data_IF_739650621231
#
_entry.id   IF_739650621231
#
_cell.length_a   1.000
_cell.length_b   1.000
_cell.length_c   1.000
_cell.angle_alpha   90.00
_cell.angle_beta   90.00
_cell.angle_gamma   90.00
#
_symmetry.space_group_name_H-M   'P 1'
#
loop_
_entity.id
_entity.type
_entity.pdbx_description
1 polymer ?
#
# COMPACT_ATOMS: atom_id res chain seq x y z
N UNK A 1 14.68 4.30 -5.75
CA UNK A 1 14.86 5.00 -4.82
C UNK A 1 16.10 4.78 -4.18
N UNK A 2 17.04 5.62 -3.61
CA UNK A 2 18.27 5.55 -3.09
C UNK A 2 18.21 4.96 -1.80
N UNK A 3 19.13 4.05 -1.50
CA UNK A 3 19.21 3.62 -0.28
C UNK A 3 20.40 3.67 0.33
N UNK A 4 20.38 3.71 1.86
CA UNK A 4 21.45 4.47 2.65
C UNK A 4 22.31 3.36 3.95
N UNK A 5 23.06 3.21 3.26
CA UNK A 5 24.20 2.35 4.14
C UNK A 5 24.51 2.85 5.60
N UNK A 6 24.48 2.41 6.52
CA UNK A 6 25.53 2.13 7.71
C UNK A 6 27.18 1.89 7.16
N UNK A 7 28.11 2.96 7.47
CA UNK A 7 29.19 3.34 7.30
C UNK A 7 30.18 1.60 7.93
N UNK A 8 29.88 0.77 7.98
CA UNK A 8 30.36 -0.37 8.38
C UNK A 8 31.48 -0.32 7.93
N UNK A 9 32.78 -0.14 7.08
CA UNK A 9 33.72 0.05 6.88
C UNK A 9 34.65 1.58 7.87
N UNK A 10 33.82 2.07 8.46
CA UNK A 10 34.04 3.17 9.26
C UNK A 10 34.04 3.09 11.01
N UNK A 11 32.98 2.25 11.82
CA UNK A 11 32.49 1.60 12.40
C UNK A 11 32.82 0.11 13.21
N UNK A 12 33.78 0.12 14.06
CA UNK A 12 33.91 -1.33 14.66
C UNK A 12 32.93 -1.95 15.04
N UNK A 13 32.90 -3.35 14.86
CA UNK A 13 31.57 -3.84 15.22
C UNK A 13 32.15 -4.62 16.71
N UNK A 14 30.84 -3.94 17.04
CA UNK A 14 30.25 -4.48 18.57
C UNK A 14 30.51 -3.30 19.60
N UNK A 15 31.12 -1.94 18.76
CA UNK A 15 30.79 -0.53 19.26
C UNK A 15 29.74 0.04 19.91
N UNK A 16 29.71 0.69 20.45
CA UNK A 16 28.20 1.46 20.91
C UNK A 16 28.28 2.78 20.67
N UNK A 17 27.13 2.70 19.88
CA UNK A 17 26.52 3.79 18.45
C UNK A 17 25.55 4.93 19.31
N UNK A 18 25.75 6.07 18.96
CA UNK A 18 24.77 6.89 18.84
C UNK A 18 24.55 7.33 17.11
N UNK A 19 23.03 7.30 16.96
CA UNK A 19 23.09 7.70 15.27
C UNK A 19 22.10 8.96 15.84
N UNK A 20 22.87 10.17 15.28
CA UNK A 20 22.35 11.94 15.00
C UNK A 20 21.39 11.79 13.57
N UNK A 21 20.10 11.72 13.94
CA UNK A 21 19.14 12.49 12.83
C UNK A 21 17.99 11.16 12.97
N UNK A 22 17.42 11.57 13.15
CA UNK A 22 15.69 10.11 13.21
C UNK A 22 14.80 10.11 12.35
N UNK A 23 15.15 10.95 11.67
CA UNK A 23 14.81 10.79 10.16
C UNK A 23 15.09 10.00 9.18
N UNK A 24 14.63 9.43 8.06
CA UNK A 24 14.56 8.45 7.29
C UNK A 24 16.31 7.41 6.96
N UNK A 25 17.01 8.56 7.06
CA UNK A 25 18.38 7.51 6.76
C UNK A 25 19.04 6.99 8.33
N UNK A 26 18.47 7.75 9.30
CA UNK A 26 18.37 7.44 11.11
C UNK A 26 18.04 5.75 11.24
N UNK A 27 16.98 5.71 10.98
CA UNK A 27 16.24 4.92 11.28
C UNK A 27 16.11 3.76 10.18
N UNK A 28 16.71 4.13 8.92
CA UNK A 28 17.54 3.04 8.07
C UNK A 28 18.76 2.48 8.87
N UNK A 29 19.43 3.08 9.56
CA UNK A 29 20.98 2.54 10.11
C UNK A 29 20.56 2.02 11.24
N UNK A 30 19.72 2.82 12.03
CA UNK A 30 19.38 1.42 13.34
C UNK A 30 18.70 0.38 13.13
N UNK A 31 17.53 -0.32 11.85
CA UNK A 31 17.30 -1.20 11.36
C UNK A 31 18.20 -2.03 10.83
N UNK A 32 19.07 -1.59 9.97
CA UNK A 32 20.25 -2.41 9.60
C UNK A 32 21.32 -3.26 11.10
N UNK A 33 21.40 -1.76 12.04
CA UNK A 33 22.39 -2.60 13.06
C UNK A 33 21.38 -3.24 14.11
N UNK A 34 19.90 -3.31 14.41
CA UNK A 34 19.23 -3.98 15.32
C UNK A 34 19.33 -5.65 14.15
N UNK A 35 19.23 -5.55 12.97
CA UNK A 35 18.81 -7.13 12.19
C UNK A 35 19.68 -7.39 12.34
N UNK A 36 21.37 -6.73 11.99
CA UNK A 36 23.00 -7.97 11.82
C UNK A 36 22.91 -8.01 13.38
N UNK A 37 22.98 -7.16 14.21
CA UNK A 37 23.50 -6.73 15.88
C UNK A 37 24.94 -6.36 15.66
N UNK A 38 25.14 -5.83 14.53
CA UNK A 38 26.35 -5.27 14.41
C UNK A 38 27.34 -4.09 15.29
N UNK A 39 26.34 -3.33 15.60
CA UNK A 39 26.55 -2.62 16.83
C UNK A 39 25.68 -2.24 17.98
N UNK A 40 26.20 -1.84 19.28
CA UNK A 40 25.22 -1.41 20.40
C UNK A 40 24.35 -0.19 19.79
N UNK A 41 23.14 0.53 19.72
CA UNK A 41 22.44 1.55 19.38
C UNK A 41 22.12 1.91 20.70
N UNK A 42 22.90 2.72 21.61
CA UNK A 42 22.77 3.26 22.86
C UNK A 42 21.85 4.18 23.03
N UNK A 43 21.09 5.10 21.81
CA UNK A 43 20.73 6.11 21.89
C UNK A 43 20.26 6.86 20.43
N UNK A 44 19.17 7.28 20.10
CA UNK A 44 19.26 8.03 18.59
C UNK A 44 18.93 9.64 19.13
N UNK A 45 19.76 10.91 18.37
CA UNK A 45 19.68 12.14 19.09
C UNK A 45 18.98 12.79 17.64
N UNK A 46 17.69 14.20 17.86
CA UNK A 46 17.48 14.36 17.02
C UNK A 46 16.73 16.04 17.12
N UNK A 47 16.88 16.92 17.07
CA UNK A 47 16.43 18.05 17.30
C UNK A 47 15.12 18.42 17.58
N UNK A 48 14.66 17.76 16.58
CA UNK A 48 13.18 17.97 16.92
C UNK A 48 12.33 16.41 17.67
N UNK A 49 13.75 15.85 18.90
CA UNK A 49 13.41 14.38 19.45
C UNK A 49 12.10 14.40 19.80
N UNK A 50 11.31 15.42 20.38
CA UNK A 50 9.71 15.35 20.83
C UNK A 50 8.52 14.68 19.95
N UNK A 51 9.00 15.00 18.41
CA UNK A 51 8.15 14.59 17.41
C UNK A 51 8.31 13.20 17.68
N UNK A 52 9.47 12.06 17.97
CA UNK A 52 9.42 10.78 18.01
C UNK A 52 9.39 9.92 18.69
N UNK A 53 8.01 8.75 18.65
CA UNK A 53 8.01 8.44 19.95
C UNK A 53 9.37 7.17 20.15
N UNK A 54 9.59 6.17 21.44
CA UNK A 54 10.55 5.26 21.84
C UNK A 54 10.09 4.38 20.82
N UNK A 55 11.39 3.85 19.94
CA UNK A 55 11.31 3.24 18.51
C UNK A 55 11.91 1.52 19.36
N UNK A 56 11.71 1.38 20.62
CA UNK A 56 11.88 0.03 21.29
C UNK A 56 12.04 0.13 22.84
N UNK A 57 11.56 -0.59 23.26
CA UNK A 57 11.73 -0.56 24.98
C UNK A 57 12.92 -0.01 25.51
N UNK A 58 13.60 0.06 24.67
CA UNK A 58 15.41 -0.26 25.49
C UNK A 58 16.15 1.26 24.54
N UNK A 59 15.63 1.86 23.39
CA UNK A 59 16.09 2.41 22.56
C UNK A 59 15.22 3.82 22.52
N UNK A 60 15.64 5.21 22.81
CA UNK A 60 15.27 6.78 23.17
C UNK A 60 15.61 7.53 22.18
N UNK A 61 14.88 8.39 21.50
CA UNK A 61 15.25 9.74 20.64
C UNK A 61 15.18 10.75 21.95
N UNK A 62 16.50 11.32 21.90
CA UNK A 62 16.97 12.14 22.46
C UNK A 62 17.61 13.21 22.05
N UNK A 63 17.34 14.48 23.53
CA UNK A 63 18.01 15.83 22.93
C UNK A 63 19.31 15.66 22.70
N UNK A 64 20.00 16.17 21.66
CA UNK A 64 21.22 16.68 21.46
C UNK A 64 22.08 17.34 22.79
N UNK A 65 21.77 17.45 23.57
CA UNK A 65 22.76 18.27 24.44
C UNK A 65 22.60 17.04 25.41
N UNK A 66 21.99 15.97 25.65
CA UNK A 66 21.79 14.75 26.38
C UNK A 66 22.85 13.93 25.99
N UNK A 67 23.58 13.87 24.70
CA UNK A 67 24.32 13.20 24.48
C UNK A 67 25.50 12.84 25.65
N UNK A 68 25.90 13.98 26.20
CA UNK A 68 27.21 13.53 26.63
C UNK A 68 26.85 13.10 28.25
N UNK A 69 25.69 12.44 28.56
CA UNK A 69 25.31 11.30 29.48
C UNK A 69 25.10 9.84 28.93
N UNK A 70 25.39 9.64 27.82
CA UNK A 70 25.63 8.08 27.19
C UNK A 70 27.17 7.78 27.06
N UNK A 71 27.02 6.74 27.18
CA UNK A 71 28.53 6.16 26.96
C UNK A 71 28.61 5.20 25.29
N UNK A 72 29.13 5.80 24.82
CA UNK A 72 29.58 5.80 22.97
C UNK A 72 30.75 5.51 22.64
N UNK A 73 31.06 4.79 21.17
CA UNK A 73 32.32 4.79 20.91
C UNK A 73 31.89 5.87 19.58
N UNK A 74 31.21 5.77 19.33
CA UNK A 74 31.06 6.97 17.81
C UNK A 74 29.55 7.06 17.77
N UNK A 75 29.66 8.81 17.44
CA UNK A 75 28.56 9.30 16.54
C UNK A 75 28.09 8.90 15.31
N UNK A 76 27.71 8.63 14.72
CA UNK A 76 27.27 8.45 13.27
C UNK A 76 25.96 9.31 12.73
N UNK A 77 26.14 10.71 12.48
CA UNK A 77 25.25 11.65 11.67
C UNK A 77 24.15 10.53 9.65
N UNK A 78 23.49 10.50 10.52
CA UNK A 78 22.49 10.01 9.13
C UNK A 78 21.47 11.32 8.68
N UNK A 79 22.11 12.23 8.33
CA UNK A 79 21.92 13.34 7.47
C UNK A 79 22.22 13.53 6.08
N UNK A 80 21.05 13.23 4.65
CA UNK A 80 21.17 13.72 3.50
C UNK A 80 21.90 14.90 3.17
N UNK A 81 21.61 15.97 3.73
CA UNK A 81 21.97 17.01 3.52
C UNK A 81 23.70 17.37 3.88
N UNK A 82 24.21 17.91 2.71
CA UNK A 82 25.96 17.83 3.28
C UNK A 82 25.76 19.04 3.91
N UNK A 83 25.17 20.17 4.13
CA UNK A 83 25.25 21.28 4.42
C UNK A 83 24.69 21.38 6.00
N UNK A 84 24.02 20.54 5.85
CA UNK A 84 23.43 20.07 7.42
C UNK A 84 24.40 19.58 8.10
N UNK A 85 25.10 18.44 7.57
CA UNK A 85 25.93 17.62 8.40
C UNK A 85 27.20 18.40 8.65
N UNK A 86 27.69 19.22 7.77
CA UNK A 86 28.57 20.47 8.10
C UNK A 86 29.03 21.26 9.28
N UNK A 87 27.35 21.52 9.73
CA UNK A 87 27.00 22.35 10.87
C UNK A 87 26.31 21.53 11.81
N UNK A 88 26.13 20.04 12.17
CA UNK A 88 26.08 19.42 13.22
C UNK A 88 27.28 18.74 13.30
N UNK A 89 28.52 18.89 12.28
CA UNK A 89 29.91 18.28 13.34
C UNK A 89 30.47 19.40 13.85
N UNK A 90 30.42 20.63 13.53
CA UNK A 90 30.51 21.79 13.64
C UNK A 90 29.95 21.70 15.23
N UNK A 91 28.49 22.20 15.35
CA UNK A 91 27.90 22.11 16.71
C UNK A 91 28.52 21.06 17.91
N UNK A 92 28.60 19.25 17.35
CA UNK A 92 28.56 18.19 18.19
C UNK A 92 30.69 18.98 18.50
N UNK A 93 31.24 19.42 17.94
CA UNK A 93 32.58 19.28 18.44
C UNK A 93 32.56 21.05 19.24
N UNK A 94 31.78 21.84 18.76
CA UNK A 94 32.19 23.47 19.24
C UNK A 94 31.50 23.41 20.73
N UNK A 95 29.81 23.00 20.40
CA UNK A 95 28.97 22.87 22.01
C UNK A 95 28.89 21.76 22.92
N UNK A 96 29.23 20.41 22.15
CA UNK A 96 29.09 19.26 22.90
C UNK A 96 30.73 18.55 23.38
N UNK A 97 31.41 19.25 22.65
CA UNK A 97 33.23 18.83 22.92
C UNK A 97 33.38 17.38 22.88
N UNK A 98 32.05 16.94 21.67
CA UNK A 98 32.83 15.60 21.18
C UNK A 98 33.77 15.63 19.85
N UNK A 99 34.48 14.81 20.08
CA UNK A 99 35.88 14.65 19.44
C UNK A 99 35.75 13.92 17.76
N UNK A 100 36.52 14.97 16.75
CA UNK A 100 36.14 14.84 15.76
C UNK A 100 36.46 13.17 15.09
N UNK A 101 36.91 12.22 15.95
CA UNK A 101 37.71 10.98 15.60
C UNK A 101 36.52 9.90 15.86
N UNK A 102 35.40 10.64 16.72
CA UNK A 102 34.32 9.91 17.41
C UNK A 102 33.23 9.83 16.42
N UNK A 103 33.21 11.19 15.41
CA UNK A 103 32.24 11.30 14.32
C UNK A 103 32.56 11.17 13.10
N UNK A 104 31.04 10.04 12.55
CA UNK A 104 31.09 9.53 11.35
C UNK A 104 30.17 10.00 10.66
N UNK A 105 30.29 10.64 9.12
CA UNK A 105 29.31 10.91 8.91
C UNK A 105 29.51 10.74 6.88
N UNK A 106 30.21 9.75 6.88
CA UNK A 106 30.04 8.91 5.64
C UNK A 106 29.17 7.92 5.24
N UNK A 107 28.13 8.00 4.15
CA UNK A 107 27.23 6.98 3.94
C UNK A 107 27.53 6.95 2.58
N UNK A 108 27.47 5.76 2.36
CA UNK A 108 27.34 5.43 0.89
C UNK A 108 25.85 5.27 0.30
N UNK A 109 25.39 6.29 -0.61
CA UNK A 109 24.33 5.98 -1.45
C UNK A 109 24.43 4.99 -2.64
N UNK A 110 23.69 3.70 -2.23
CA UNK A 110 23.48 2.86 -3.39
C UNK A 110 22.26 2.79 -4.10
N UNK A 111 21.95 2.92 -5.11
CA UNK A 111 20.53 2.40 -5.75
C UNK A 111 20.53 0.99 -6.79
N UNK A 112 19.51 1.01 -6.65
CA UNK A 112 18.66 0.84 -5.74
C UNK A 112 17.96 -0.69 -5.32
N UNK A 113 17.21 -0.67 -3.77
CA UNK A 113 16.85 -1.85 -2.97
C UNK A 113 16.36 -1.69 -1.88
N UNK A 114 15.03 -1.12 -1.50
CA UNK A 114 13.98 -1.58 -0.53
C UNK A 114 13.80 0.01 -0.21
N UNK A 115 12.42 0.41 0.10
CA UNK A 115 11.61 1.47 0.17
C UNK A 115 10.78 1.03 1.65
N UNK A 116 11.80 1.86 2.21
CA UNK A 116 11.14 2.45 3.68
C UNK A 116 10.64 3.90 3.94
N UNK A 117 8.95 3.55 3.70
CA UNK A 117 8.65 5.15 4.32
C UNK A 117 7.70 4.87 5.72
N UNK A 118 7.81 6.19 6.15
CA UNK A 118 7.57 6.44 7.40
C UNK A 118 6.26 5.78 8.49
N UNK A 119 6.11 6.06 9.41
CA UNK A 119 5.70 5.31 10.58
C UNK A 119 4.51 7.62 10.68
N UNK A 120 3.50 7.38 10.08
CA UNK A 120 2.58 8.32 10.52
C UNK A 120 1.83 8.08 11.49
N UNK A 121 0.99 9.02 12.67
CA UNK A 121 0.08 9.09 13.55
C UNK A 121 -1.14 8.11 13.82
N UNK A 122 -0.80 8.17 15.37
CA UNK A 122 -2.07 7.66 16.32
C UNK A 122 -3.42 7.15 15.39
N UNK A 123 -3.77 5.97 15.05
CA UNK A 123 -4.91 6.11 14.82
C UNK A 123 -5.27 4.56 16.33
N UNK A 124 -6.34 4.77 17.06
CA UNK A 124 -6.05 4.46 18.06
C UNK A 124 -7.07 3.30 17.73
N UNK A 125 -6.80 1.63 18.17
CA UNK A 125 -7.46 0.39 18.15
C UNK A 125 -6.07 -0.66 17.97
N UNK A 126 -5.36 -0.49 19.25
CA UNK A 126 -4.38 -1.83 18.96
C UNK A 126 -4.08 -2.05 20.56
N UNK A 127 -4.29 -3.26 20.83
CA UNK A 127 -3.28 -4.24 22.03
C UNK A 127 -2.12 -4.13 21.93
N UNK A 128 -1.23 -3.41 22.70
CA UNK A 128 0.25 -3.81 22.38
C UNK A 128 0.81 -5.28 22.41
N UNK A 129 0.35 -6.13 22.59
CA UNK A 129 0.63 -7.69 22.20
C UNK A 129 0.31 -7.79 21.15
N UNK A 130 0.86 -8.72 20.32
CA UNK A 130 0.56 -9.73 18.92
C UNK A 130 -0.48 -11.30 19.75
N UNK A 131 -1.29 -11.35 18.44
CA UNK A 131 -2.38 -12.51 18.60
C UNK A 131 -1.89 -13.94 18.87
N UNK A 132 0.08 -13.93 18.44
CA UNK A 132 0.25 -15.30 18.86
C UNK A 132 0.45 -15.11 20.66
N UNK A 133 0.79 -13.68 21.14
CA UNK A 133 1.20 -13.44 22.43
C UNK A 133 -0.44 -13.88 23.43
N UNK A 134 -1.91 -13.89 22.81
CA UNK A 134 -2.82 -14.35 23.22
C UNK A 134 -2.97 -15.90 23.59
N UNK A 135 -3.36 -16.29 24.90
CA UNK A 135 -3.58 -17.79 25.12
C UNK A 135 -5.25 -18.00 24.95
N UNK A 136 -5.09 -18.81 23.99
CA UNK A 136 -7.01 -19.47 23.52
C UNK A 136 -6.89 -20.31 22.74
N UNK A 137 -7.88 -20.80 22.53
CA UNK A 137 -7.98 -22.70 21.64
C UNK A 137 -8.35 -22.02 20.11
N UNK A 138 -7.66 -21.19 19.33
CA UNK A 138 -7.92 -20.80 17.67
C UNK A 138 -6.72 -20.80 17.01
N UNK A 139 -6.69 -20.35 16.35
CA UNK A 139 -5.47 -20.05 15.34
C UNK A 139 -4.93 -18.71 15.06
N UNK A 140 -3.43 -18.73 15.68
CA UNK A 140 -3.05 -17.54 15.32
C UNK A 140 -2.55 -16.60 13.51
N UNK A 141 -3.43 -16.16 12.96
CA UNK A 141 -3.01 -15.80 11.69
C UNK A 141 -1.89 -14.97 11.81
N UNK A 142 -0.69 -14.37 10.63
CA UNK A 142 -0.33 -12.91 10.44
C UNK A 142 -0.65 -13.14 9.18
N UNK A 143 -1.27 -11.96 8.62
CA UNK A 143 -1.23 -12.05 7.41
C UNK A 143 -0.22 -10.38 6.85
N UNK A 144 0.66 -10.07 5.82
CA UNK A 144 1.21 -9.69 5.41
C UNK A 144 0.25 -9.14 4.00
N UNK A 145 -0.05 -7.81 3.56
CA UNK A 145 -0.79 -7.27 2.60
C UNK A 145 -0.09 -6.11 2.05
N UNK A 146 -0.16 -6.08 0.10
CA UNK A 146 0.28 -5.29 -0.20
C UNK A 146 -0.01 -3.56 0.09
N UNK A 147 1.01 -2.46 -0.26
CA UNK A 147 0.48 -0.84 0.10
C UNK A 147 -0.46 -0.58 -0.58
N UNK A 148 -0.88 -1.31 -1.75
CA UNK A 148 -2.28 -0.78 -2.31
C UNK A 148 -3.70 -0.83 -2.15
N UNK A 149 -4.44 0.18 -1.97
CA UNK A 149 -5.36 -0.34 -1.60
C UNK A 149 -6.49 -0.97 -2.06
N UNK A 150 -6.19 -1.29 -3.64
CA UNK A 150 -6.97 -2.94 -4.57
C UNK A 150 -6.35 -3.53 -3.96
N UNK A 151 -5.27 -3.52 -3.73
CA UNK A 151 -4.61 -5.02 -3.35
C UNK A 151 -5.27 -5.76 -1.91
N UNK A 152 -5.14 -4.35 -1.09
CA UNK A 152 -5.68 -4.86 0.36
C UNK A 152 -7.56 -5.51 0.11
N UNK A 153 -8.15 -4.64 -0.96
CA UNK A 153 -9.35 -5.35 -1.24
C UNK A 153 -9.56 -6.78 -1.79
N UNK A 154 -8.26 -7.05 -2.39
CA UNK A 154 -8.30 -7.87 -3.42
C UNK A 154 -8.01 -8.98 -2.30
N UNK A 155 -7.10 -9.06 -1.27
CA UNK A 155 -6.26 -9.57 -0.03
C UNK A 155 -7.46 -9.79 0.43
N UNK A 156 -8.87 -9.28 1.18
CA UNK A 156 -9.60 -9.42 1.97
C UNK A 156 -10.27 -10.63 1.49
N UNK A 157 -10.61 -10.93 0.19
CA UNK A 157 -11.50 -11.91 -0.13
C UNK A 157 -10.73 -13.04 0.39
N UNK A 158 -9.26 -13.20 -0.06
CA UNK A 158 -8.47 -14.22 0.42
C UNK A 158 -8.47 -14.59 2.11
N UNK A 159 -8.23 -13.53 2.43
CA UNK A 159 -8.54 -13.60 3.87
C UNK A 159 -9.79 -14.02 4.58
N UNK A 160 -10.95 -13.89 4.08
CA UNK A 160 -12.36 -13.89 4.32
C UNK A 160 -12.49 -15.61 4.01
N UNK A 161 -11.98 -16.11 3.27
CA UNK A 161 -12.32 -17.30 2.81
C UNK A 161 -11.18 -18.68 4.12
N UNK A 162 -9.93 -17.41 4.08
CA UNK A 162 -8.80 -18.55 5.13
C UNK A 162 -9.77 -18.35 6.60
N UNK A 163 -10.16 -17.29 6.80
CA UNK A 163 -11.31 -17.29 8.40
C UNK A 163 -12.38 -18.17 8.40
N UNK A 164 -12.94 -18.51 7.06
CA UNK A 164 -14.17 -19.20 6.81
C UNK A 164 -14.12 -20.65 6.82
N UNK A 165 -12.60 -21.11 7.20
CA UNK A 165 -12.11 -22.19 7.18
C UNK A 165 -11.86 -22.55 8.91
N UNK A 166 -11.98 -21.64 9.66
CA UNK A 166 -10.93 -21.27 10.80
C UNK A 166 -11.85 -21.20 12.24
N UNK A 167 -11.24 -21.13 13.41
CA UNK A 167 -11.95 -21.45 14.09
C UNK A 167 -12.80 -20.99 14.87
N UNK A 168 -13.78 -20.00 15.74
CA UNK A 168 -14.22 -19.11 16.11
C UNK A 168 -13.14 -18.05 16.98
N UNK A 169 -12.70 -18.64 17.30
CA UNK A 169 -11.41 -17.73 18.37
C UNK A 169 -9.77 -17.64 17.69
N UNK A 170 -9.78 -17.52 16.37
CA UNK A 170 -9.14 -17.67 15.63
C UNK A 170 -8.22 -15.90 15.99
N UNK A 171 -7.34 -15.69 15.77
CA UNK A 171 -7.07 -14.15 15.81
C UNK A 171 -6.30 -14.10 14.68
N UNK A 172 -6.50 -12.91 13.90
CA UNK A 172 -5.27 -12.34 12.71
C UNK A 172 -4.78 -11.07 13.09
N UNK A 173 -3.79 -10.77 13.09
CA UNK A 173 -2.87 -9.49 13.40
C UNK A 173 -2.75 -9.86 11.64
N UNK A 174 -2.86 -7.98 11.20
CA UNK A 174 -2.57 -7.66 9.87
C UNK A 174 -1.52 -6.83 9.80
N UNK A 175 -0.52 -6.95 8.76
CA UNK A 175 0.67 -5.94 8.40
C UNK A 175 0.44 -5.29 7.25
N UNK A 176 0.41 -3.61 7.46
CA UNK A 176 0.51 -3.04 5.97
C UNK A 176 0.53 -2.13 6.20
N UNK A 177 0.32 -0.89 5.25
CA UNK A 177 -0.67 0.23 5.79
C UNK A 177 -1.80 0.89 6.68
N UNK A 178 -1.58 0.86 7.65
CA UNK A 178 -2.92 0.37 8.69
C UNK A 178 -4.39 1.35 7.82
N UNK A 179 -3.97 2.95 7.52
CA UNK A 179 -5.41 3.61 7.04
C UNK A 179 -6.25 2.71 5.97
N UNK A 180 -5.46 1.84 5.25
CA UNK A 180 -6.22 1.25 3.93
C UNK A 180 -6.95 0.01 4.83
N UNK A 181 -6.15 -0.70 5.21
CA UNK A 181 -6.56 -2.07 6.42
C UNK A 181 -7.32 -1.89 7.16
N UNK A 182 -7.64 -0.61 8.08
CA UNK A 182 -8.92 -0.38 9.10
C UNK A 182 -9.80 0.04 7.98
N UNK A 183 -9.92 0.95 7.16
CA UNK A 183 -10.90 1.15 6.01
C UNK A 183 -11.55 0.34 5.41
N UNK A 184 -10.72 -1.08 5.04
CA UNK A 184 -10.89 -2.14 4.58
C UNK A 184 -11.89 -3.76 5.59
N UNK A 185 -10.92 -3.47 6.35
CA UNK A 185 -11.09 -4.85 7.20
C UNK A 185 -11.88 -4.72 8.50
N UNK A 186 -12.09 -3.45 9.07
CA UNK A 186 -12.31 -3.36 10.59
C UNK A 186 -13.47 -4.04 10.46
N UNK A 187 -14.28 -4.85 9.91
CA UNK A 187 -15.86 -5.55 10.09
C UNK A 187 -15.03 -6.73 10.37
N UNK A 188 -13.58 -7.26 10.20
CA UNK A 188 -13.60 -8.67 10.49
C UNK A 188 -13.73 -8.94 11.66
N UNK A 189 -14.30 -9.93 12.86
CA UNK A 189 -14.06 -10.07 14.11
C UNK A 189 -12.78 -10.53 14.78
N UNK A 190 -12.67 -11.51 13.58
CA UNK A 190 -10.90 -11.90 14.16
C UNK A 190 -10.12 -11.12 13.72
N UNK A 191 -9.68 -10.10 13.34
CA UNK A 191 -8.97 -8.90 12.98
C UNK A 191 -8.69 -7.91 14.41
N UNK A 192 -7.57 -8.72 14.95
CA UNK A 192 -6.78 -8.18 16.50
C UNK A 192 -5.78 -6.95 16.26
N UNK A 193 -5.05 -6.99 15.99
CA UNK A 193 -4.18 -5.91 15.35
C UNK A 193 -3.95 -5.82 14.12
N UNK A 194 -3.35 -4.51 13.70
CA UNK A 194 -2.77 -3.71 13.05
C UNK A 194 -1.51 -3.42 12.97
N UNK A 195 -0.52 -4.16 12.52
CA UNK A 195 0.94 -3.14 12.37
C UNK A 195 1.49 -3.16 10.78
N UNK A 196 3.01 -1.91 11.36
CA UNK A 196 3.50 -1.65 9.90
C UNK A 196 4.25 -2.90 9.71
N UNK A 197 4.02 -3.40 8.22
CA UNK A 197 4.73 -3.97 7.52
C UNK A 197 5.89 -4.63 7.74
N UNK A 198 6.61 -3.39 8.08
CA UNK A 198 8.38 -4.00 8.37
C UNK A 198 8.29 -4.67 9.64
N UNK A 199 7.57 -5.02 10.47
CA UNK A 199 7.15 -5.98 11.93
C UNK A 199 7.23 -7.22 11.36
N UNK A 200 6.48 -7.31 9.99
CA UNK A 200 6.15 -9.04 9.65
C UNK A 200 7.39 -9.50 9.64
N UNK A 201 8.40 -9.34 8.73
CA UNK A 201 9.48 -10.42 8.85
C UNK A 201 9.84 -11.05 10.11
N UNK A 202 10.30 -10.19 10.91
CA UNK A 202 11.03 -10.86 12.56
C UNK A 202 9.79 -11.38 13.47
N UNK A 203 8.60 -11.07 12.78
CA UNK A 203 7.27 -11.69 13.75
C UNK A 203 6.86 -13.13 13.23
N UNK A 204 6.92 -12.86 11.72
CA UNK A 204 6.00 -14.15 11.42
C UNK A 204 5.88 -15.89 11.49
N UNK A 205 6.94 -16.07 11.99
CA UNK A 205 7.91 -17.22 12.30
C UNK A 205 6.77 -17.97 13.66
N UNK A 206 6.28 -16.86 14.56
CA UNK A 206 5.75 -16.95 15.78
C UNK A 206 4.37 -17.09 15.96
N UNK A 207 3.39 -17.02 14.76
CA UNK A 207 2.63 -17.68 14.36
C UNK A 207 2.56 -18.95 13.85
N UNK A 208 0.79 -19.65 13.75
CA UNK A 208 0.35 -20.94 13.32
C UNK A 208 0.34 -20.63 11.55
N UNK A 209 0.08 -19.77 11.02
CA UNK A 209 -0.18 -19.44 9.70
C UNK A 209 0.01 -18.17 9.42
N UNK A 210 1.34 -18.23 8.99
CA UNK A 210 1.95 -16.60 8.03
C UNK A 210 1.45 -16.65 7.01
N UNK A 211 1.00 -15.63 6.32
CA UNK A 211 0.37 -15.64 4.67
C UNK A 211 0.92 -13.98 3.93
N UNK A 212 1.71 -13.71 2.98
CA UNK A 212 2.02 -13.14 2.56
C UNK A 212 0.84 -12.80 1.42
N UNK A 213 -0.31 -11.92 1.20
CA UNK A 213 -1.12 -12.01 -0.23
C UNK A 213 -0.91 -10.60 -0.89
N UNK A 214 -0.44 -11.29 -1.97
CA UNK A 214 -0.30 -9.99 -3.10
C UNK A 214 -0.78 -10.58 -4.28
N UNK A 215 -0.33 -10.00 -5.61
CA UNK A 215 -0.80 -11.20 -6.51
C UNK A 215 0.68 -12.35 -6.32
N UNK A 216 1.31 -12.73 -6.14
CA UNK A 216 1.73 -13.83 -5.51
C UNK A 216 1.55 -14.29 -4.17
N UNK A 217 0.80 -14.92 -3.78
CA UNK A 217 0.69 -15.52 -2.42
C UNK A 217 2.12 -16.36 -1.92
N UNK A 218 2.63 -16.02 -0.57
CA UNK A 218 3.41 -16.80 0.01
C UNK A 218 2.48 -17.59 1.40
N UNK A 219 3.35 -18.27 1.53
CA UNK A 219 3.01 -19.07 2.89
C UNK A 219 4.58 -19.17 3.56
N UNK A 220 4.35 -18.17 4.47
CA UNK A 220 5.80 -17.83 5.19
C UNK A 220 5.71 -18.58 6.67
N UNK A 221 4.58 -19.35 7.03
CA UNK A 221 4.94 -20.63 8.32
C UNK A 221 3.59 -21.17 8.37
N UNK A 222 3.80 -22.24 8.59
CA UNK A 222 2.52 -23.37 8.82
C UNK A 222 2.94 -23.98 10.02
N UNK A 223 1.88 -24.02 11.11
CA UNK A 223 2.02 -25.04 12.12
C UNK A 223 1.10 -26.23 12.25
N UNK A 224 1.65 -27.15 11.19
CA UNK A 224 0.64 -28.20 10.87
C UNK A 224 0.09 -29.24 11.65
N UNK A 225 0.83 -29.31 12.74
CA UNK A 225 0.58 -30.28 13.88
C UNK A 225 -0.56 -29.27 14.93
N UNK A 226 -0.71 -27.95 14.93
CA UNK A 226 -1.43 -27.47 15.56
C UNK A 226 -2.83 -26.97 14.52
N UNK A 227 -2.61 -26.45 13.29
CA UNK A 227 -3.76 -26.60 12.19
C UNK A 227 -4.59 -27.51 12.38
N UNK A 228 -3.91 -28.91 12.43
CA UNK A 228 -4.51 -30.47 12.16
C UNK A 228 -5.77 -30.58 12.95
N UNK A 229 -4.93 -30.39 14.72
CA UNK A 229 -5.72 -30.39 16.05
C UNK A 229 -6.85 -29.79 15.68
N UNK A 230 -7.23 -28.58 15.79
CA UNK A 230 -8.19 -27.42 15.25
C UNK A 230 -8.84 -26.88 14.46
N UNK A 231 -8.04 -27.32 13.26
CA UNK A 231 -9.16 -26.69 11.57
C UNK A 231 -8.28 -27.57 10.66
N UNK A 232 -8.63 -28.75 10.52
CA UNK A 232 -8.26 -29.63 10.23
C UNK A 232 -8.86 -28.79 8.13
N UNK A 233 -9.39 -28.95 7.85
CA UNK A 233 -10.34 -28.08 6.97
C UNK A 233 -9.64 -27.35 6.28
N UNK A 234 -9.07 -26.33 7.05
CA UNK A 234 -7.33 -25.40 7.27
C UNK A 234 -6.58 -26.03 6.17
N UNK A 235 -6.20 -26.75 6.89
CA UNK A 235 -4.74 -27.07 6.89
C UNK A 235 -4.62 -28.34 5.53
N UNK A 236 -5.75 -28.54 5.40
CA UNK A 236 -6.40 -29.47 4.12
C UNK A 236 -6.06 -28.07 2.47
N UNK A 237 -6.81 -27.06 3.12
CA UNK A 237 -6.78 -26.09 2.07
C UNK A 237 -5.12 -25.59 1.85
N UNK A 238 -4.77 -25.13 2.90
CA UNK A 238 -3.24 -24.60 2.80
C UNK A 238 -2.24 -25.45 2.27
N UNK A 239 -2.23 -26.85 2.49
CA UNK A 239 -1.45 -27.72 2.12
C UNK A 239 -1.73 -28.07 0.24
N UNK A 240 -2.63 -27.67 -0.33
CA UNK A 240 -3.22 -27.46 -1.17
C UNK A 240 -2.36 -26.53 -1.84
N UNK A 241 -2.25 -25.64 -1.40
CA UNK A 241 -2.56 -23.69 -1.98
C UNK A 241 -0.66 -24.20 -1.72
N UNK A 242 -0.08 -24.53 -0.94
CA UNK A 242 1.80 -25.10 -0.95
C UNK A 242 1.88 -25.57 -2.06
N UNK A 243 1.12 -26.47 -2.33
CA UNK A 243 1.61 -27.48 -3.33
C UNK A 243 1.40 -26.87 -4.84
N UNK A 244 0.41 -26.22 -4.89
CA UNK A 244 0.71 -25.31 -6.15
C UNK A 244 1.64 -24.19 -6.29
N UNK A 245 1.96 -23.60 -5.24
CA UNK A 245 2.93 -22.92 -5.48
C UNK A 245 4.37 -23.00 -5.43
N UNK A 246 4.48 -24.39 -5.17
CA UNK A 246 5.61 -25.16 -5.27
C UNK A 246 5.79 -25.57 -6.89
N UNK A 247 4.55 -26.24 -7.10
CA UNK A 247 4.43 -26.63 -8.53
C UNK A 247 5.11 -25.76 -9.29
N UNK A 248 4.02 -24.90 -9.19
CA UNK A 248 4.82 -23.31 -10.36
C UNK A 248 5.86 -22.57 -9.94
N UNK A 249 6.81 -23.07 -9.52
CA UNK A 249 7.87 -22.21 -9.10
C UNK A 249 7.82 -20.65 -8.20
N UNK A 250 6.62 -20.47 -7.83
CA UNK A 250 6.25 -19.29 -6.98
C UNK A 250 6.55 -19.21 -5.71
N UNK A 251 6.95 -20.44 -5.38
CA UNK A 251 7.35 -20.24 -3.25
C UNK A 251 8.47 -19.58 -3.67
N UNK A 252 8.48 -18.57 -2.43
CA UNK A 252 9.66 -17.58 -1.94
C UNK A 252 10.51 -16.57 -2.46
N UNK A 253 9.54 -16.76 -4.09
CA UNK A 253 10.08 -15.35 -4.79
C UNK A 253 9.23 -14.54 -5.15
N UNK A 254 9.97 -13.37 -4.35
CA UNK A 254 9.75 -12.02 -4.72
C UNK A 254 9.74 -10.86 -6.13
N UNK A 255 9.88 -11.47 -6.88
CA UNK A 255 10.70 -10.87 -8.10
C UNK A 255 9.46 -10.70 -8.90
N UNK A 256 9.19 -9.24 -9.14
CA UNK A 256 8.03 -8.98 -9.76
C UNK A 256 7.98 -9.34 -11.29
N UNK A 257 9.09 -9.74 -12.12
CA UNK A 257 9.15 -10.46 -13.24
C UNK A 257 8.19 -11.39 -13.44
N UNK A 258 7.80 -12.16 -11.83
CA UNK A 258 7.14 -13.53 -12.12
C UNK A 258 5.68 -13.13 -11.73
N UNK A 259 5.00 -11.95 -11.44
CA UNK A 259 3.99 -11.69 -11.88
C UNK A 259 3.26 -11.94 -13.13
N UNK A 260 4.10 -11.39 -13.87
CA UNK A 260 3.72 -11.53 -15.17
C UNK A 260 3.92 -12.68 -15.44
N UNK A 261 4.41 -13.48 -15.45
CA UNK A 261 4.29 -15.13 -15.42
C UNK A 261 2.80 -15.82 -15.51
N UNK A 262 3.21 -15.24 -13.96
CA UNK A 262 1.52 -15.82 -13.49
C UNK A 262 0.50 -15.11 -13.28
N UNK A 263 0.55 -14.15 -14.35
CA UNK A 263 -0.52 -13.33 -15.11
C UNK A 263 -0.83 -13.82 -16.62
N UNK A 264 0.40 -14.08 -16.98
CA UNK A 264 0.13 -15.20 -18.31
C UNK A 264 -0.78 -16.61 -17.91
N UNK A 265 -0.52 -16.88 -17.15
CA UNK A 265 -0.91 -18.43 -16.15
C UNK A 265 -2.87 -18.09 -15.89
N UNK A 266 -2.79 -17.20 -15.40
CA UNK A 266 -4.00 -16.71 -15.24
C UNK A 266 -4.60 -16.80 -15.95
N UNK A 267 -4.31 -16.31 -17.23
CA UNK A 267 -5.24 -15.93 -18.49
C UNK A 267 -5.06 -17.31 -19.32
N UNK A 268 -4.15 -18.25 -18.92
CA UNK A 268 -4.43 -19.44 -19.96
C UNK A 268 -5.40 -20.35 -19.01
N UNK A 269 -5.70 -20.45 -18.17
CA UNK A 269 -6.74 -21.26 -17.28
C UNK A 269 -8.15 -19.81 -17.08
N UNK A 270 -8.05 -19.13 -17.82
CA UNK A 270 -9.35 -18.08 -17.78
C UNK A 270 -9.45 -17.79 -16.19
N UNK A 271 -8.81 -17.18 -15.25
CA UNK A 271 -9.00 -16.80 -13.80
C UNK A 271 -7.97 -14.80 -13.80
N UNK A 272 -8.94 -14.65 -12.70
CA UNK A 272 -8.58 -13.19 -12.38
C UNK A 272 -8.40 -12.53 -11.35
N UNK A 273 -7.84 -11.94 -10.86
CA UNK A 273 -7.02 -11.18 -9.45
C UNK A 273 -7.88 -11.90 -8.04
N UNK A 274 -8.77 -12.34 -8.19
CA UNK A 274 -9.81 -13.26 -7.36
C UNK A 274 -9.53 -14.64 -7.28
N UNK A 275 -9.88 -15.06 -7.69
CA UNK A 275 -9.55 -16.63 -8.59
C UNK A 275 -8.11 -17.61 -9.60
N UNK A 276 -7.31 -16.73 -8.94
CA UNK A 276 -5.62 -17.08 -9.31
C UNK A 276 -5.53 -18.10 -8.27
N UNK A 277 -5.90 -18.62 -7.12
CA UNK A 277 -5.35 -19.89 -6.21
C UNK A 277 -6.88 -20.69 -6.38
N UNK A 278 -7.52 -20.76 -6.95
CA UNK A 278 -9.03 -21.60 -6.60
C UNK A 278 -9.01 -22.88 -7.19
N UNK A 279 -7.89 -23.81 -7.67
CA UNK A 279 -7.52 -25.34 -8.11
C UNK A 279 -7.43 -26.17 -6.41
N UNK A 280 -7.29 -27.56 -7.10
CA UNK A 280 -7.35 -28.64 -6.59
C UNK A 280 -7.54 -28.44 -4.89
N UNK A 281 -8.63 -27.82 -4.70
CA UNK A 281 -8.84 -27.82 -2.85
C UNK A 281 -8.13 -26.70 -2.37
N UNK A 282 -7.80 -25.62 -2.96
CA UNK A 282 -7.18 -24.21 -2.53
C UNK A 282 -8.10 -23.22 -1.96
N UNK A 283 -8.14 -22.15 -2.41
CA UNK A 283 -9.35 -20.97 -2.21
C UNK A 283 -10.06 -20.94 -2.59
N UNK A 284 -11.30 -21.44 -2.02
CA UNK A 284 -12.69 -21.66 -2.98
C UNK A 284 -13.78 -20.24 -3.51
N UNK A 285 -13.46 -19.36 -4.04
CA UNK A 285 -13.69 -17.70 -4.39
C UNK A 285 -14.84 -18.32 -5.18
N UNK A 286 -15.48 -17.42 -5.83
CA UNK A 286 -16.58 -17.77 -6.97
C UNK A 286 -17.34 -16.47 -7.47
N UNK A 287 -16.74 -15.82 -6.66
CA UNK A 287 -17.17 -13.95 -7.13
C UNK A 287 -15.70 -13.17 -6.45
N UNK A 288 -16.32 -11.68 -7.17
CA UNK A 288 -15.35 -10.46 -6.70
C UNK A 288 -15.80 -9.74 -5.53
N UNK A 289 -17.32 -10.12 -4.81
CA UNK A 289 -17.56 -9.29 -4.16
C UNK A 289 -17.10 -9.28 -2.36
N UNK A 290 -16.47 -8.11 -1.96
CA UNK A 290 -15.90 -8.09 -1.27
C UNK A 290 -16.50 -6.83 0.02
N UNK A 291 -16.91 -7.16 1.25
CA UNK A 291 -17.82 -5.81 2.04
C UNK A 291 -17.02 -5.07 2.28
N UNK A 292 -17.31 -3.53 2.33
CA UNK A 292 -16.46 -2.37 2.60
C UNK A 292 -17.12 -2.36 3.79
N UNK A 293 -16.50 -1.95 5.21
CA UNK A 293 -17.16 -1.11 6.22
C UNK A 293 -17.32 -0.03 5.89
N UNK A 294 -18.29 0.97 6.38
CA UNK A 294 -18.82 1.99 6.55
C UNK A 294 -18.64 3.10 8.16
N UNK A 295 -17.91 3.89 8.50
CA UNK A 295 -17.79 4.36 9.79
C UNK A 295 -19.23 5.55 9.29
N UNK A 296 -19.82 6.05 10.40
CA UNK A 296 -20.49 6.59 10.24
C UNK A 296 -19.84 8.37 10.85
N UNK A 297 -18.69 8.17 10.95
CA UNK A 297 -17.49 9.18 11.82
C UNK A 297 -17.83 10.64 10.39
N UNK A 298 -17.55 10.00 9.38
CA UNK A 298 -17.98 11.30 8.03
C UNK A 298 -19.34 11.45 7.49
N UNK A 299 -20.09 10.37 7.67
CA UNK A 299 -22.18 11.08 7.50
C UNK A 299 -21.90 12.55 7.52
N UNK A 300 -21.92 12.89 8.69
CA UNK A 300 -22.22 14.39 8.72
C UNK A 300 -21.26 15.49 7.59
N UNK A 301 -20.03 15.13 7.57
CA UNK A 301 -19.13 15.81 6.84
C UNK A 301 -19.67 15.52 4.89
N UNK A 302 -20.06 14.83 4.81
CA UNK A 302 -20.71 13.89 3.83
C UNK A 302 -21.51 15.11 3.40
N UNK A 303 -22.87 14.59 4.35
CA UNK A 303 -24.06 15.80 4.10
C UNK A 303 -23.42 17.14 4.06
N UNK A 304 -22.47 17.79 4.31
CA UNK A 304 -22.25 19.12 4.16
C UNK A 304 -22.08 19.54 3.06
N UNK A 305 -21.29 18.50 2.37
CA UNK A 305 -20.94 19.08 1.08
C UNK A 305 -22.23 19.24 0.15
N UNK A 306 -23.13 18.78 0.29
CA UNK A 306 -24.00 18.99 -0.50
C UNK A 306 -24.25 17.99 -1.29
N UNK A 307 -23.73 16.82 -1.51
CA UNK A 307 -23.77 15.62 -2.89
C UNK A 307 -24.98 14.92 -3.21
N UNK A 308 -25.29 14.99 -1.85
CA UNK A 308 -26.71 14.20 -1.13
C UNK A 308 -27.96 14.09 -2.15
N UNK A 309 -27.80 15.54 -2.62
CA UNK A 309 -29.08 16.36 -3.50
C UNK A 309 -28.69 16.61 -4.63
N UNK A 310 -27.55 16.42 -5.15
CA UNK A 310 -26.74 16.31 -6.84
C UNK A 310 -26.89 14.93 -7.53
N UNK A 311 -27.30 15.06 -9.01
CA UNK A 311 -26.71 13.84 -9.48
C UNK A 311 -24.93 14.28 -10.18
N UNK A 312 -24.13 13.39 -9.38
CA UNK A 312 -22.69 13.71 -9.74
C UNK A 312 -22.06 12.72 -10.21
N UNK A 313 -20.85 12.97 -10.60
CA UNK A 313 -19.86 11.60 -10.77
C UNK A 313 -18.59 11.73 -10.42
N UNK A 314 -17.83 11.18 -10.08
CA UNK A 314 -15.99 11.51 -9.72
C UNK A 314 -15.65 11.29 -10.81
N UNK A 315 -14.32 12.12 -10.91
CA UNK A 315 -12.98 11.81 -11.27
C UNK A 315 -11.80 11.57 -10.47
N UNK A 316 -11.01 11.36 -10.94
CA UNK A 316 -9.61 10.40 -10.09
C UNK A 316 -8.57 10.78 -11.15
N UNK A 317 -7.68 11.48 -10.98
CA UNK A 317 -6.28 12.12 -11.69
C UNK A 317 -5.17 11.02 -11.06
N UNK A 318 -4.89 10.00 -10.73
CA UNK A 318 -3.26 9.89 -10.01
C UNK A 318 -3.59 7.84 -9.84
N UNK A 319 -2.59 7.55 -9.30
CA UNK A 319 -2.03 6.69 -9.04
C UNK A 319 -0.88 6.72 -7.84
N UNK A 320 -1.38 6.54 -6.50
CA UNK A 320 -0.79 6.44 -5.09
C UNK A 320 -0.14 8.17 -5.09
N UNK A 321 0.56 7.65 -3.81
CA UNK A 321 1.94 9.00 -3.34
C UNK A 321 2.85 9.80 -4.68
N UNK A 322 2.79 9.03 -5.74
CA UNK A 322 3.79 9.20 -6.70
C UNK A 322 3.31 10.29 -7.66
N UNK A 323 2.05 10.57 -8.23
CA UNK A 323 1.41 12.00 -8.86
C UNK A 323 1.89 13.14 -8.52
N UNK A 324 3.61 13.76 -7.82
CA UNK A 324 3.82 14.58 -7.75
C UNK A 324 4.51 15.26 -8.85
N UNK A 325 3.71 16.09 -9.31
CA UNK A 325 4.85 17.29 -10.44
C UNK A 325 5.51 16.79 -11.57
N UNK A 326 6.48 15.70 -11.51
CA UNK A 326 7.58 15.42 -12.27
C UNK A 326 7.36 14.11 -12.65
N UNK A 327 6.91 13.15 -12.02
CA UNK A 327 6.63 11.71 -12.78
C UNK A 327 5.76 11.16 -13.24
N UNK A 328 5.10 11.49 -14.86
CA UNK A 328 4.00 10.70 -15.28
C UNK A 328 4.01 8.71 -14.84
N UNK A 329 3.29 8.11 -14.13
CA UNK A 329 3.18 6.92 -14.40
C UNK A 329 2.69 6.71 -15.35
N UNK A 330 2.84 5.46 -16.15
CA UNK A 330 2.43 5.06 -17.42
C UNK A 330 1.16 4.49 -17.70
N UNK A 331 0.35 4.52 -16.24
CA UNK A 331 -1.21 4.40 -16.62
C UNK A 331 -2.20 5.27 -16.19
N UNK A 332 -1.79 6.67 -15.93
CA UNK A 332 -2.67 7.82 -15.49
C UNK A 332 -2.50 8.31 -17.32
N UNK A 333 -4.30 9.00 -17.50
CA UNK A 333 -4.62 9.05 -18.55
C UNK A 333 -4.08 10.39 -18.47
N UNK A 334 -4.12 11.34 -19.92
CA UNK A 334 -3.42 12.64 -19.66
C UNK A 334 -5.12 13.42 -18.79
N UNK A 335 -4.20 14.33 -18.48
CA UNK A 335 -5.20 15.67 -17.87
C UNK A 335 -6.02 16.36 -18.93
N UNK A 336 -5.59 16.31 -19.87
CA UNK A 336 -6.05 17.56 -20.89
C UNK A 336 -7.04 16.36 -21.80
N UNK A 337 -7.33 15.16 -21.35
CA UNK A 337 -8.33 14.36 -21.88
C UNK A 337 -9.52 14.15 -20.94
N UNK A 338 -9.03 14.40 -19.60
CA UNK A 338 -10.25 14.56 -18.29
C UNK A 338 -10.71 15.99 -18.81
N UNK A 339 -10.23 17.46 -19.00
CA UNK A 339 -10.79 18.20 -18.83
C UNK A 339 -11.59 18.77 -20.11
N UNK A 340 -11.29 17.68 -21.57
CA UNK A 340 -12.00 17.65 -22.89
C UNK A 340 -13.40 16.62 -22.52
N UNK A 341 -13.11 15.72 -21.89
CA UNK A 341 -14.48 14.97 -21.50
C UNK A 341 -15.05 15.69 -20.39
N UNK A 342 -14.66 16.24 -19.71
CA UNK A 342 -15.73 17.25 -18.72
C UNK A 342 -16.53 17.91 -19.56
N UNK A 343 -15.60 18.85 -20.78
CA UNK A 343 -16.67 19.74 -21.33
C UNK A 343 -17.71 19.03 -22.76
N UNK A 344 -17.30 17.61 -22.76
CA UNK A 344 -18.19 17.12 -23.52
C UNK A 344 -19.42 16.79 -22.16
N UNK A 345 -19.05 16.18 -20.86
CA UNK A 345 -20.25 15.95 -20.35
C UNK A 345 -20.64 16.90 -20.09
N UNK A 346 -20.27 18.45 -19.55
CA UNK A 346 -21.65 19.68 -19.02
C UNK A 346 -21.90 19.92 -20.47
N UNK A 347 -21.76 19.34 -21.65
CA UNK A 347 -22.42 19.98 -23.16
C UNK A 347 -23.62 19.20 -23.43
N UNK A 348 -23.53 18.04 -23.05
CA UNK A 348 -24.20 16.96 -23.03
C UNK A 348 -25.33 16.48 -21.91
N UNK A 349 -24.78 16.87 -20.49
CA UNK A 349 -25.23 17.00 -19.03
C UNK A 349 -25.17 17.87 -18.37
N UNK A 350 -26.01 18.64 -18.78
CA UNK A 350 -25.54 20.53 -17.92
C UNK A 350 -25.63 20.54 -16.36
N UNK A 351 -26.85 19.14 -15.81
CA UNK A 351 -26.89 19.03 -14.61
C UNK A 351 -26.17 17.96 -13.84
N UNK A 352 -25.48 17.35 -14.60
CA UNK A 352 -24.50 16.79 -13.70
C UNK A 352 -23.13 17.39 -13.08
N UNK A 353 -23.18 17.37 -11.73
CA UNK A 353 -21.71 17.77 -11.13
C UNK A 353 -20.56 16.62 -11.51
N UNK A 354 -19.31 17.27 -12.10
CA UNK A 354 -18.33 16.84 -12.04
C UNK A 354 -17.20 16.66 -10.19
N UNK A 355 -17.22 16.10 -9.76
CA UNK A 355 -16.33 16.22 -8.04
C UNK A 355 -14.90 15.30 -8.41
N UNK A 356 -14.11 16.00 -8.42
CA UNK A 356 -12.50 15.55 -8.56
C UNK A 356 -12.66 14.72 -7.26
N UNK A 357 -11.29 14.06 -6.76
CA UNK A 357 -10.95 13.14 -5.56
C UNK A 357 -9.70 12.79 -5.67
N UNK A 358 -9.01 12.45 -5.01
CA UNK A 358 -7.80 12.02 -5.02
C UNK A 358 -6.93 12.19 -3.47
N UNK A 359 -5.48 12.30 -3.62
CA UNK A 359 -5.06 12.56 -2.41
C UNK A 359 -4.14 14.07 -2.73
N UNK A 360 -3.73 14.06 -1.42
CA UNK A 360 -3.01 15.57 -1.15
C UNK A 360 -2.44 16.72 -2.26
N UNK A 361 -1.52 15.69 -3.16
CA UNK A 361 -0.91 16.25 -3.99
C UNK A 361 -1.11 15.85 -5.52
N UNK A 362 -2.43 15.60 -5.83
CA UNK A 362 -3.47 15.31 -7.14
C UNK A 362 -2.77 16.70 -7.88
N UNK A 363 -3.22 16.62 -9.25
CA UNK A 363 -3.16 17.43 -10.22
C UNK A 363 -4.60 18.15 -10.06
N UNK A 364 -4.90 19.01 -9.79
CA UNK A 364 -6.00 19.58 -10.12
C UNK A 364 -6.90 19.39 -11.07
N UNK A 365 -8.05 18.93 -11.64
CA UNK A 365 -8.35 18.72 -13.16
C UNK A 365 -9.19 20.26 -14.05
N UNK A 366 -9.03 20.63 -15.22
CA UNK A 366 -9.85 22.17 -15.21
C UNK A 366 -10.90 21.15 -15.85
N UNK A 367 -12.13 21.68 -15.98
CA UNK A 367 -13.41 21.41 -15.97
C UNK A 367 -14.37 20.89 -14.60
N UNK A 368 -13.81 20.78 -13.31
CA UNK A 368 -14.49 20.34 -12.46
C UNK A 368 -15.72 21.11 -11.81
N UNK A 369 -16.30 20.54 -11.41
CA UNK A 369 -17.33 21.44 -10.51
C UNK A 369 -17.04 21.40 -9.10
N UNK A 370 -16.51 20.35 -8.48
CA UNK A 370 -15.74 20.60 -6.93
C UNK A 370 -15.35 19.51 -7.14
N UNK A 371 -14.01 20.21 -6.24
CA UNK A 371 -12.42 19.44 -5.90
C UNK A 371 -12.97 19.37 -4.40
N UNK A 372 -12.47 17.45 -4.09
CA UNK A 372 -12.50 16.80 -2.97
C UNK A 372 -11.07 16.40 -2.58
N UNK A 373 -9.77 17.21 -2.57
CA UNK A 373 -8.71 16.44 -2.95
C UNK A 373 -7.95 16.31 -1.17
N UNK A 374 -6.78 15.51 -0.84
CA UNK A 374 -6.80 15.04 0.29
C UNK A 374 -7.45 14.84 1.67
N UNK A 375 -8.64 14.41 0.50
CA UNK A 375 -9.55 13.76 2.42
C UNK A 375 -9.49 12.33 3.00
N UNK A 376 -9.87 12.47 3.98
CA UNK A 376 -10.14 11.40 4.80
C UNK A 376 -11.12 9.62 3.80
N UNK A 377 -10.05 8.70 3.67
CA UNK A 377 -10.91 7.98 2.97
C UNK A 377 -12.19 7.37 3.83
N UNK A 378 -12.73 7.25 4.50
CA UNK A 378 -14.23 7.53 5.25
C UNK A 378 -15.22 8.01 3.96
N UNK A 379 -14.69 9.59 4.24
CA UNK A 379 -15.66 10.30 3.64
C UNK A 379 -15.86 10.12 1.84
N UNK A 380 -14.43 9.73 1.33
CA UNK A 380 -13.87 9.46 0.31
C UNK A 380 -15.14 7.94 0.06
N UNK A 381 -15.37 7.19 0.93
CA UNK A 381 -16.35 6.03 0.64
C UNK A 381 -17.26 7.25 0.57
N UNK A 382 -18.23 7.51 1.10
CA UNK A 382 -19.43 8.10 0.67
C UNK A 382 -19.65 9.16 -0.58
N UNK A 383 -18.55 9.33 -0.65
CA UNK A 383 -18.52 10.18 -2.25
C UNK A 383 -18.75 9.10 -3.53
N UNK A 384 -18.16 7.71 -3.60
CA UNK A 384 -17.64 7.30 -4.30
C UNK A 384 -19.12 6.46 -4.04
N UNK A 385 -19.74 5.68 -2.91
CA UNK A 385 -21.02 5.64 -2.81
C UNK A 385 -22.18 5.53 -3.47
N UNK A 386 -22.36 7.29 -3.25
CA UNK A 386 -23.70 8.20 -3.61
C UNK A 386 -23.28 8.62 -5.31
N UNK A 387 -22.12 8.27 -5.74
CA UNK A 387 -21.63 8.51 -7.38
C UNK A 387 -22.45 8.04 -8.11
N UNK A 388 -23.28 8.72 -9.58
CA UNK A 388 -23.59 8.21 -10.02
C UNK A 388 -22.77 7.06 -11.10
N UNK A 389 -21.57 7.39 -11.65
CA UNK A 389 -20.21 7.12 -12.11
C UNK A 389 -18.67 7.26 -11.42
N UNK A 390 -17.80 6.69 -10.92
CA UNK A 390 -16.60 6.84 -11.04
C UNK A 390 -15.62 6.56 -12.30
N UNK A 391 -15.15 7.57 -13.03
CA UNK A 391 -14.04 7.77 -13.98
C UNK A 391 -12.84 8.28 -13.12
N UNK A 392 -11.92 6.95 -13.87
CA UNK A 392 -10.38 6.36 -13.47
C UNK A 392 -9.50 5.54 -13.41
N UNK A 393 -8.41 5.78 -13.92
CA UNK A 393 -7.66 4.51 -14.62
C UNK A 393 -7.99 3.24 -13.90
N UNK A 394 -7.10 2.16 -13.89
CA UNK A 394 -7.13 0.87 -13.31
C UNK A 394 -6.56 1.40 -11.69
N UNK A 395 -7.12 1.57 -10.65
CA UNK A 395 -6.35 1.46 -9.55
C UNK A 395 -7.21 1.01 -8.05
N UNK A 396 -7.17 1.89 -6.73
CA UNK A 396 -7.44 1.52 -5.66
C UNK A 396 -8.96 2.13 -6.14
N UNK A 397 -9.00 3.22 -5.78
CA UNK A 397 -10.50 3.54 -5.51
C UNK A 397 -11.67 3.29 -6.71
N UNK A 398 -11.08 2.59 -7.90
CA UNK A 398 -11.55 1.47 -8.90
C UNK A 398 -12.42 0.33 -7.89
N UNK A 399 -11.40 -0.57 -7.56
CA UNK A 399 -11.49 -1.12 -6.57
C UNK A 399 -12.62 -1.00 -5.46
N UNK A 400 -12.41 -0.11 -4.95
CA UNK A 400 -13.17 0.60 -3.29
C UNK A 400 -14.95 1.05 -4.13
N UNK A 401 -15.45 1.38 -5.09
CA UNK A 401 -16.13 2.35 -5.26
C UNK A 401 -17.14 0.79 -6.22
N UNK A 402 -16.38 0.00 -7.11
CA UNK A 402 -16.99 -1.03 -7.31
C UNK A 402 -17.59 -2.03 -5.83
N UNK A 403 -16.93 -1.97 -5.06
CA UNK A 403 -17.69 -2.85 -3.82
C UNK A 403 -18.71 -2.19 -3.11
N UNK A 404 -18.48 -0.76 -3.65
CA UNK A 404 -19.43 -0.26 -2.51
C UNK A 404 -20.83 0.09 -3.29
N UNK A 405 -20.67 -0.76 -4.73
CA UNK A 405 -21.70 -0.73 -5.31
C UNK A 405 -22.27 0.73 -6.71
N UNK A 406 -20.82 0.91 -6.79
CA UNK A 406 -20.84 2.12 -7.70
C UNK A 406 -20.14 1.59 -9.18
N UNK A 407 -21.03 2.16 -10.34
CA UNK A 407 -20.38 1.87 -11.63
C UNK A 407 -19.22 2.32 -11.71
N UNK A 408 -17.89 2.09 -12.63
CA UNK A 408 -16.81 2.59 -13.24
C UNK A 408 -16.91 2.90 -14.19
N UNK A 409 -15.86 3.81 -15.13
CA UNK A 409 -15.51 3.60 -16.07
C UNK A 409 -14.20 3.59 -15.88
N UNK A 410 -13.47 2.51 -16.56
CA UNK A 410 -11.88 2.30 -15.91
C UNK A 410 -11.62 2.12 -17.30
N UNK A 411 -9.99 3.15 -16.88
CA UNK A 411 -9.26 3.36 -18.56
C UNK A 411 -8.31 2.46 -18.24
N UNK A 412 -8.09 1.60 -19.07
CA UNK A 412 -7.29 0.29 -19.02
C UNK A 412 -5.53 0.41 -20.24
N UNK A 413 -4.79 0.98 -19.87
CA UNK A 413 -3.11 1.11 -20.46
C UNK A 413 -2.48 -0.09 -20.06
N UNK A 414 -1.21 0.12 -19.65
CA UNK A 414 -0.54 -1.35 -19.24
C UNK A 414 -0.54 -2.41 -18.39
N UNK A 415 -1.97 -2.19 -17.72
CA UNK A 415 -2.43 -3.17 -16.55
C UNK A 415 -3.19 -4.18 -17.20
N UNK A 416 -3.45 -5.55 -17.23
CA UNK A 416 -4.28 -6.65 -18.18
C UNK A 416 -5.98 -6.30 -17.36
N UNK A 417 -6.86 -5.48 -18.06
CA UNK A 417 -7.92 -5.98 -18.05
C UNK A 417 -8.90 -7.30 -17.25
N UNK A 418 -8.52 -8.40 -18.45
CA UNK A 418 -8.98 -9.42 -18.11
C UNK A 418 -8.51 -9.93 -16.69
N UNK A 419 -7.70 -9.25 -15.67
CA UNK A 419 -7.57 -9.68 -14.70
C UNK A 419 -8.03 -9.00 -13.73
N UNK A 420 -7.73 -7.66 -13.94
CA UNK A 420 -8.48 -6.69 -12.56
C UNK A 420 -9.27 -6.01 -13.21
N UNK A 421 -10.45 -6.05 -14.20
CA UNK A 421 -11.43 -5.54 -14.09
C UNK A 421 -12.49 -6.24 -14.03
N UNK A 422 -13.51 -5.50 -13.28
CA UNK A 422 -15.10 -6.32 -13.25
C UNK A 422 -15.94 -5.97 -14.09
N UNK A 423 -16.67 -7.36 -14.28
CA UNK A 423 -17.81 -7.22 -15.27
C UNK A 423 -18.98 -6.34 -15.05
N UNK A 424 -19.23 -5.82 -14.02
CA UNK A 424 -20.08 -4.91 -13.63
C UNK A 424 -19.88 -3.00 -14.04
N UNK A 425 -18.54 -3.09 -14.51
CA UNK A 425 -17.59 -1.44 -15.03
C UNK A 425 -17.55 -1.68 -16.51
N UNK A 426 -18.09 -0.33 -16.81
CA UNK A 426 -17.80 0.41 -18.29
C UNK A 426 -16.06 -0.04 -18.04
N UNK A 427 -15.52 -0.97 -18.82
CA UNK A 427 -13.77 -1.62 -19.00
C UNK A 427 -13.57 -1.29 -20.42
N UNK A 428 -12.84 -0.04 -20.23
CA UNK A 428 -12.26 0.51 -21.29
C UNK A 428 -10.60 0.40 -22.02
N UNK A 429 -10.36 -0.39 -23.04
CA UNK A 429 -9.02 -0.30 -23.70
C UNK A 429 -8.96 0.16 -25.28
N UNK A 430 -7.78 0.51 -25.08
CA UNK A 430 -7.71 1.19 -26.90
C UNK A 430 -7.01 -0.04 -27.43
N UNK A 431 -6.54 -1.68 -27.00
CA UNK A 431 -6.10 -2.82 -27.28
C UNK A 431 -4.95 -2.35 -28.69
N UNK A 432 -4.67 -1.21 -28.62
CA UNK A 432 -3.22 -0.78 -29.43
C UNK A 432 -1.47 -1.31 -29.05
N UNK A 433 -1.67 -1.50 -27.83
CA UNK A 433 -0.68 -1.98 -26.81
C UNK A 433 -0.49 -2.87 -25.93
N UNK A 434 -0.23 -4.18 -25.97
CA UNK A 434 -0.57 -5.19 -24.84
C UNK A 434 0.08 -4.68 -23.20
N UNK A 435 -0.47 -5.23 -22.27
CA UNK A 435 -0.22 -5.36 -21.16
C UNK A 435 1.04 -5.49 -20.60
N UNK A 436 1.73 -4.73 -20.12
CA UNK A 436 3.09 -4.92 -19.56
C UNK A 436 3.61 -4.86 -18.08
N UNK A 437 2.57 -4.40 -16.91
CA UNK A 437 2.43 -4.01 -15.88
C UNK A 437 3.74 -5.56 -15.84
N UNK A 438 4.15 -5.05 -14.61
CA UNK A 438 5.31 -5.78 -14.19
C UNK A 438 6.18 -6.97 -15.04
N UNK A 439 6.78 -6.83 -16.25
CA UNK A 439 7.48 -7.40 -17.19
C UNK A 439 8.91 -7.08 -16.29
N UNK A 440 8.71 -5.95 -16.08
CA UNK A 440 10.62 -4.94 -15.55
C UNK A 440 9.59 -4.77 -14.07
N UNK A 441 10.75 -4.26 -13.02
CA UNK A 441 10.67 -3.97 -11.57
C UNK A 441 10.21 -1.85 -11.63
N UNK A 442 10.59 -1.68 -12.56
CA UNK A 442 9.80 0.21 -12.74
C UNK A 442 8.45 -0.01 -13.66
N UNK A 443 7.56 -0.71 -13.24
CA UNK A 443 5.95 -0.43 -13.89
C UNK A 443 5.61 0.32 -13.75
N UNK A 444 5.98 1.67 -13.68
CA UNK A 444 6.06 3.18 -13.06
C UNK A 444 6.01 3.72 -14.75
N UNK A 445 7.20 3.60 -14.85
CA UNK A 445 7.24 3.92 -16.45
C UNK A 445 7.03 3.39 -18.07
N UNK A 446 6.37 3.43 -18.87
CA UNK A 446 6.21 3.00 -20.10
C UNK A 446 7.71 2.03 -20.39
N UNK A 447 7.14 0.55 -20.66
CA UNK A 447 8.29 -0.07 -21.03
C UNK A 447 9.29 0.27 -22.37
N UNK A 448 8.22 0.62 -23.46
CA UNK A 448 8.95 1.12 -24.42
C UNK A 448 9.70 2.87 -24.09
N UNK A 449 9.50 3.78 -22.57
CA UNK A 449 10.32 4.59 -22.32
C UNK A 449 9.89 5.58 -23.37
N UNK A 450 8.29 6.22 -23.46
CA UNK A 450 7.50 6.97 -24.07
C UNK A 450 7.18 7.61 -22.53
N UNK A 451 6.98 9.64 -22.86
CA UNK A 451 7.08 9.70 -21.79
C UNK A 451 5.25 9.94 -21.62
N UNK A 452 4.41 9.72 -22.94
CA UNK A 452 3.36 9.37 -23.08
C UNK A 452 2.97 8.16 -23.84
N UNK A 453 2.64 6.98 -22.82
CA UNK A 453 2.45 5.84 -23.59
C UNK A 453 1.03 5.76 -24.47
N UNK A 454 1.85 5.40 -25.47
CA UNK A 454 0.60 4.75 -26.49
C UNK A 454 -1.18 4.18 -26.04
N UNK A 455 -0.61 3.62 -24.87
CA UNK A 455 -1.93 2.64 -24.68
C UNK A 455 -2.83 3.47 -23.78
N UNK A 456 -1.97 4.36 -23.23
CA UNK A 456 -3.42 5.78 -22.31
C UNK A 456 -3.75 6.80 -23.34
N UNK A 457 -2.82 7.24 -24.15
CA UNK A 457 -3.04 8.15 -25.28
C UNK A 457 -4.05 8.24 -26.49
N UNK A 458 -4.48 6.88 -26.64
CA UNK A 458 -5.53 6.04 -27.67
C UNK A 458 -7.04 5.93 -26.82
N UNK A 459 -6.75 6.06 -25.62
CA UNK A 459 -8.21 6.13 -25.00
C UNK A 459 -8.62 7.57 -24.90
N UNK A 460 -9.04 8.32 -26.44
CA UNK A 460 -9.69 9.21 -26.56
C UNK A 460 -10.75 10.05 -26.16
N UNK A 461 -10.66 11.46 -25.36
CA UNK A 461 -12.20 11.23 -24.77
C UNK A 461 -13.42 10.80 -25.81
N UNK A 462 -13.39 11.04 -27.12
CA UNK A 462 -14.96 10.59 -27.53
C UNK A 462 -15.34 9.09 -27.54
N UNK A 463 -13.99 7.77 -27.40
CA UNK A 463 -14.18 7.04 -26.97
C UNK A 463 -14.65 6.78 -25.46
N UNK A 464 -14.38 7.52 -24.65
CA UNK A 464 -14.52 7.52 -23.49
C UNK A 464 -15.90 7.59 -23.22
N UNK A 465 -16.71 9.06 -23.77
CA UNK A 465 -17.93 9.83 -23.71
C UNK A 465 -18.95 8.61 -24.45
N UNK A 466 -17.87 8.29 -25.54
CA UNK A 466 -19.45 7.00 -26.03
C UNK A 466 -19.57 5.69 -25.43
N UNK A 467 -18.80 5.17 -24.43
CA UNK A 467 -18.68 3.82 -23.76
C UNK A 467 -19.93 4.57 -22.36
N UNK A 468 -19.43 5.85 -21.82
CA UNK A 468 -20.64 6.76 -20.79
C UNK A 468 -21.60 6.27 -20.69
N UNK A 469 -22.07 7.15 -22.09
CA UNK A 469 -23.18 7.96 -22.19
C UNK A 469 -24.52 7.11 -22.24
N UNK A 470 -24.23 6.25 -22.82
CA UNK A 470 -25.59 4.99 -22.76
C UNK A 470 -25.78 4.12 -21.14
N UNK A 471 -24.84 4.14 -20.10
CA UNK A 471 -24.95 4.39 -19.00
C UNK A 471 -25.52 5.75 -18.23
N UNK A 472 -25.07 6.94 -18.10
CA UNK A 472 -25.39 8.57 -18.09
C UNK A 472 -26.97 8.30 -18.42
N UNK A 473 -27.42 8.23 -19.47
CA UNK A 473 -28.79 8.20 -20.16
C UNK A 473 -29.35 7.11 -19.50
N UNK A 474 -29.22 5.96 -18.93
CA UNK A 474 -30.27 5.39 -18.10
C UNK A 474 -30.35 5.76 -16.28
N UNK A 475 -29.41 6.94 -15.94
CA UNK A 475 -29.65 7.26 -14.71
C UNK A 475 -29.76 9.10 -14.72
N UNK A 476 -29.61 9.41 -15.68
CA UNK A 476 -30.04 10.78 -15.61
C UNK A 476 -31.78 10.82 -16.33
N UNK A 477 -32.18 10.42 -17.49
CA UNK A 477 -33.25 10.35 -18.15
C UNK A 477 -34.28 9.42 -17.36
N UNK A 478 -33.89 8.59 -16.56
CA UNK A 478 -34.87 7.75 -15.35
C UNK A 478 -35.53 8.12 -14.49
#
# INVERSE_FOLDING_TARGET
>A
METYIFPFWKVDKGSKVIIYGAGRVGQIFWQELITTGYCEVVAIADREWEKYELLSENIKVIDPETIAAYSYDYIVIAINNELVCQKVVAYLKAELGVSGKKIIYDSILLAPNKIVPMISRKMGYYSDKFAYEIDNNGVRIAVFVGNGLGDIIIAKKYIMEILRLSPPHTLLDMFGKAEFIEAVCSDLPQLHNVFPWNFYASQCQKYDLAVYVTYLLSLDKISENKIELVAPRLLYMVRNLSKQLNLYGLAGSQERTLNSVHFARCRYFNRNAYTAYTEAGGLEIKDTRVPIPMSESECTNFNNLGLMYRNYITFHYGWGEISSKNKKHAKVWLSTYFTKLAEMIHGEYPELCIVQIGGDNELHLDGIDKEIIGKNLELVKYILKNALLHVDCEGGLVHLATQLGTKCAVLFGPTPQWYFGYEENINISANICPPCCYLEDNFASCIRRLDEPECMKALHPDMVMEKIRKYLDTKIHS
#
